data_IF_116938892475
#
_entry.id   IF_116938892475
#
_cell.length_a   1.000
_cell.length_b   1.000
_cell.length_c   1.000
_cell.angle_alpha   90.00
_cell.angle_beta   90.00
_cell.angle_gamma   90.00
#
_symmetry.space_group_name_H-M   'P 1'
#
loop_
_entity.id
_entity.type
_entity.pdbx_description
1 polymer ?
2 polymer ?
3 non-polymer ?
4 non-polymer ?
5 non-polymer ?
6 water ?
#
# COMPACT_ATOMS: atom_id res chain seq x y z
N UNK A 1 -5.07 10.31 17.63
CA UNK A 1 -5.27 11.71 17.28
C UNK A 1 -6.18 11.86 16.08
N UNK A 2 -5.84 12.81 15.21
CA UNK A 2 -6.54 12.97 13.95
C UNK A 2 -6.21 11.86 12.97
N UNK A 3 -5.09 11.16 13.16
CA UNK A 3 -4.43 10.44 12.08
C UNK A 3 -4.62 8.93 12.18
N UNK A 4 -4.32 8.27 11.08
CA UNK A 4 -4.13 6.83 11.04
C UNK A 4 -2.63 6.56 11.07
N UNK A 5 -2.21 5.62 11.92
CA UNK A 5 -0.79 5.40 12.16
C UNK A 5 -0.37 4.00 11.75
N UNK A 6 0.95 3.84 11.55
CA UNK A 6 1.55 2.53 11.41
C UNK A 6 1.29 1.70 12.67
N UNK A 7 0.67 0.53 12.50
CA UNK A 7 0.33 -0.28 13.65
C UNK A 7 1.57 -0.75 14.40
N UNK A 8 2.63 -1.12 13.66
CA UNK A 8 3.86 -1.57 14.30
C UNK A 8 4.50 -0.46 15.13
N UNK A 9 4.59 0.73 14.55
CA UNK A 9 5.14 1.89 15.25
C UNK A 9 4.20 2.37 16.36
N UNK A 10 2.91 2.11 16.20
CA UNK A 10 1.81 2.60 17.03
C UNK A 10 1.59 4.10 16.86
N UNK A 11 2.65 4.88 16.65
CA UNK A 11 2.52 6.33 16.68
C UNK A 11 3.07 7.06 15.45
N UNK A 12 3.66 6.35 14.49
CA UNK A 12 4.07 7.00 13.24
C UNK A 12 2.85 7.29 12.38
N UNK A 13 2.61 8.56 12.09
CA UNK A 13 1.39 8.98 11.40
C UNK A 13 1.57 8.79 9.89
N UNK A 14 0.59 8.11 9.27
CA UNK A 14 0.66 7.80 7.85
C UNK A 14 -0.28 8.67 7.03
N UNK A 15 -1.49 8.90 7.51
CA UNK A 15 -2.44 9.75 6.78
C UNK A 15 -3.46 10.30 7.77
N UNK A 16 -4.35 11.15 7.27
CA UNK A 16 -5.44 11.66 8.10
C UNK A 16 -6.76 11.25 7.49
N UNK A 17 -7.79 11.23 8.34
CA UNK A 17 -9.10 10.76 7.90
C UNK A 17 -9.66 11.63 6.79
N UNK A 18 -9.24 12.91 6.76
CA UNK A 18 -9.67 13.84 5.73
C UNK A 18 -9.16 13.45 4.35
N UNK A 19 -8.15 12.58 4.25
CA UNK A 19 -7.59 12.17 2.98
C UNK A 19 -8.32 10.97 2.38
N UNK A 20 -9.21 10.31 3.11
CA UNK A 20 -9.91 9.14 2.59
C UNK A 20 -10.90 9.57 1.52
N UNK A 21 -10.94 8.80 0.43
CA UNK A 21 -11.86 9.11 -0.67
C UNK A 21 -12.27 7.81 -1.35
N UNK A 22 -13.34 7.91 -2.14
CA UNK A 22 -13.85 6.76 -2.87
C UNK A 22 -13.38 6.86 -4.31
N UNK A 23 -12.52 5.94 -4.71
CA UNK A 23 -12.12 5.78 -6.11
C UNK A 23 -12.89 4.63 -6.75
N UNK A 24 -12.70 3.42 -6.22
CA UNK A 24 -13.49 2.29 -6.66
C UNK A 24 -14.93 2.46 -6.22
N UNK A 25 -15.86 2.07 -7.10
CA UNK A 25 -17.27 2.12 -6.76
C UNK A 25 -17.62 1.14 -5.64
N UNK A 26 -16.72 0.22 -5.32
CA UNK A 26 -16.88 -0.62 -4.14
C UNK A 26 -16.68 0.17 -2.85
N UNK A 27 -16.10 1.37 -2.93
CA UNK A 27 -15.99 2.23 -1.78
C UNK A 27 -14.57 2.64 -1.44
N UNK A 28 -14.42 3.36 -0.32
CA UNK A 28 -13.08 3.83 0.09
C UNK A 28 -12.21 2.74 0.67
N UNK A 29 -12.79 1.67 1.20
CA UNK A 29 -11.98 0.53 1.67
C UNK A 29 -12.68 -0.75 1.25
N UNK A 30 -12.24 -1.34 0.15
CA UNK A 30 -12.80 -2.58 -0.35
C UNK A 30 -11.75 -3.68 -0.24
N UNK A 31 -12.19 -4.92 -0.33
CA UNK A 31 -11.28 -6.07 -0.28
C UNK A 31 -10.80 -6.40 -1.68
N UNK A 32 -9.49 -6.56 -1.82
CA UNK A 32 -8.86 -6.92 -3.07
C UNK A 32 -7.99 -8.16 -2.86
N UNK A 33 -7.94 -9.02 -3.87
CA UNK A 33 -7.16 -10.26 -3.82
C UNK A 33 -5.94 -10.10 -4.71
N UNK A 34 -4.78 -10.40 -4.17
CA UNK A 34 -3.53 -10.32 -4.93
C UNK A 34 -3.30 -11.65 -5.66
N UNK A 35 -2.29 -11.72 -6.53
CA UNK A 35 -2.18 -12.91 -7.41
C UNK A 35 -1.81 -14.18 -6.66
N UNK A 36 -1.52 -14.09 -5.37
CA UNK A 36 -1.25 -15.27 -4.55
C UNK A 36 -2.37 -15.55 -3.56
N UNK A 37 -3.51 -14.89 -3.72
CA UNK A 37 -4.68 -15.16 -2.92
C UNK A 37 -4.79 -14.35 -1.64
N UNK A 38 -3.81 -13.51 -1.32
CA UNK A 38 -3.87 -12.71 -0.11
C UNK A 38 -4.88 -11.58 -0.29
N UNK A 39 -5.75 -11.39 0.71
CA UNK A 39 -6.81 -10.38 0.67
C UNK A 39 -6.33 -9.15 1.41
N UNK A 40 -6.40 -8.00 0.74
CA UNK A 40 -6.01 -6.72 1.33
C UNK A 40 -7.23 -5.83 1.31
N UNK A 41 -7.77 -5.52 2.49
CA UNK A 41 -8.76 -4.44 2.58
C UNK A 41 -8.02 -3.12 2.44
N UNK A 42 -8.16 -2.48 1.29
CA UNK A 42 -7.27 -1.41 0.87
C UNK A 42 -8.03 -0.08 0.92
N UNK A 43 -7.59 0.78 1.83
CA UNK A 43 -8.17 2.11 2.04
C UNK A 43 -7.47 3.10 1.10
N UNK A 44 -8.25 3.81 0.28
CA UNK A 44 -7.65 4.72 -0.68
C UNK A 44 -7.63 6.14 -0.11
N UNK A 45 -6.45 6.76 -0.08
CA UNK A 45 -6.26 8.11 0.43
C UNK A 45 -5.48 8.96 -0.57
N UNK A 46 -5.78 10.25 -0.60
CA UNK A 46 -5.14 11.16 -1.55
C UNK A 46 -3.65 11.36 -1.24
N UNK A 47 -3.32 11.47 0.04
CA UNK A 47 -1.96 11.80 0.45
C UNK A 47 -1.56 10.94 1.64
N UNK A 48 -0.26 10.66 1.75
CA UNK A 48 0.28 9.89 2.85
C UNK A 48 1.63 10.45 3.23
N UNK A 49 2.04 10.17 4.47
CA UNK A 49 3.30 10.65 5.00
C UNK A 49 4.10 9.48 5.53
N UNK A 50 5.40 9.70 5.68
CA UNK A 50 6.30 8.79 6.39
C UNK A 50 6.42 7.43 5.71
N UNK A 51 6.25 7.39 4.39
CA UNK A 51 6.36 6.15 3.64
C UNK A 51 7.58 6.21 2.73
N UNK A 52 8.25 5.06 2.58
CA UNK A 52 9.31 4.87 1.61
C UNK A 52 8.77 4.04 0.46
N UNK A 53 9.13 4.42 -0.76
CA UNK A 53 8.73 3.66 -1.93
C UNK A 53 9.82 2.66 -2.27
N UNK A 54 9.42 1.43 -2.59
CA UNK A 54 10.35 0.36 -2.92
C UNK A 54 10.21 0.05 -4.41
N UNK A 55 11.28 0.20 -5.17
CA UNK A 55 11.25 -0.25 -6.54
C UNK A 55 10.49 0.66 -7.49
N UNK A 56 10.36 0.18 -8.71
CA UNK A 56 9.77 0.76 -9.90
C UNK A 56 8.28 0.47 -9.95
N UNK A 57 7.46 1.40 -10.46
CA UNK A 57 6.03 1.14 -10.55
C UNK A 57 5.73 0.01 -11.53
N UNK A 58 4.64 -0.70 -11.28
CA UNK A 58 4.26 -1.81 -12.14
C UNK A 58 2.75 -1.78 -12.35
N UNK A 59 2.31 -2.09 -13.58
CA UNK A 59 0.89 -2.22 -13.85
C UNK A 59 0.38 -3.64 -13.76
N UNK A 60 1.25 -4.62 -13.58
CA UNK A 60 0.83 -6.01 -13.51
C UNK A 60 -0.09 -6.22 -12.31
N UNK A 61 -1.26 -6.82 -12.56
CA UNK A 61 -2.22 -7.18 -11.51
C UNK A 61 -2.83 -5.98 -10.79
N UNK A 62 -2.73 -4.78 -11.38
CA UNK A 62 -3.18 -3.58 -10.68
C UNK A 62 -4.70 -3.63 -10.43
N UNK A 63 -5.08 -3.41 -9.18
CA UNK A 63 -6.48 -3.39 -8.78
C UNK A 63 -7.23 -2.19 -9.32
N UNK A 64 -6.52 -1.19 -9.83
CA UNK A 64 -7.12 0.06 -10.29
C UNK A 64 -6.67 0.31 -11.73
N UNK A 65 -7.47 -0.08 -12.72
CA UNK A 65 -7.01 -0.03 -14.11
C UNK A 65 -6.60 1.38 -14.51
N UNK A 66 -5.48 1.48 -15.23
CA UNK A 66 -4.90 2.76 -15.56
C UNK A 66 -3.87 3.26 -14.57
N UNK A 67 -3.71 2.60 -13.42
CA UNK A 67 -2.74 2.98 -12.41
C UNK A 67 -1.67 1.90 -12.28
N UNK A 68 -0.43 2.33 -12.04
CA UNK A 68 0.66 1.45 -11.65
C UNK A 68 0.81 1.51 -10.13
N UNK A 69 1.40 0.47 -9.55
CA UNK A 69 1.59 0.42 -8.11
C UNK A 69 3.07 0.28 -7.75
N UNK A 70 3.42 0.90 -6.62
CA UNK A 70 4.76 0.80 -6.03
C UNK A 70 4.59 0.46 -4.55
N UNK A 71 5.30 -0.59 -4.10
CA UNK A 71 5.21 -0.98 -2.70
C UNK A 71 5.65 0.18 -1.80
N UNK A 72 4.91 0.38 -0.70
CA UNK A 72 5.19 1.45 0.25
C UNK A 72 5.34 0.87 1.65
N UNK A 73 6.39 1.28 2.35
CA UNK A 73 6.64 0.78 3.70
C UNK A 73 6.90 1.95 4.64
N UNK A 74 6.63 1.72 5.92
CA UNK A 74 6.88 2.72 6.96
C UNK A 74 8.37 3.05 7.03
N UNK A 75 8.70 4.33 6.97
CA UNK A 75 10.11 4.69 6.97
C UNK A 75 10.76 4.57 8.34
N UNK A 76 9.98 4.36 9.41
CA UNK A 76 10.54 4.24 10.74
C UNK A 76 10.80 2.77 11.12
N UNK A 77 9.92 1.84 10.70
CA UNK A 77 10.04 0.44 11.08
C UNK A 77 10.12 -0.52 9.89
N UNK A 78 9.96 -0.03 8.67
CA UNK A 78 10.02 -0.82 7.43
C UNK A 78 8.88 -1.82 7.28
N UNK A 79 7.80 -1.68 8.07
CA UNK A 79 6.65 -2.57 7.88
C UNK A 79 5.90 -2.19 6.61
N UNK A 80 5.38 -3.21 5.91
CA UNK A 80 4.56 -2.94 4.74
C UNK A 80 3.29 -2.19 5.15
N UNK A 81 3.02 -1.06 4.50
CA UNK A 81 1.82 -0.28 4.76
C UNK A 81 0.82 -0.38 3.61
N UNK A 82 1.30 -0.40 2.38
CA UNK A 82 0.43 -0.48 1.23
C UNK A 82 1.16 -0.23 -0.07
N UNK A 83 0.57 0.56 -0.95
CA UNK A 83 1.17 0.85 -2.24
C UNK A 83 0.80 2.27 -2.66
N UNK A 84 1.70 2.90 -3.39
CA UNK A 84 1.38 4.15 -4.08
C UNK A 84 0.90 3.82 -5.47
N UNK A 85 -0.20 4.44 -5.88
CA UNK A 85 -0.76 4.23 -7.21
C UNK A 85 -0.55 5.51 -8.02
N UNK A 86 0.00 5.35 -9.22
CA UNK A 86 0.32 6.49 -10.07
C UNK A 86 -0.33 6.29 -11.42
N UNK A 87 -0.98 7.33 -11.93
CA UNK A 87 -1.67 7.24 -13.21
C UNK A 87 -0.69 7.05 -14.35
N UNK A 88 -1.09 6.24 -15.32
CA UNK A 88 -0.30 6.03 -16.52
C UNK A 88 -0.69 6.98 -17.65
N UNK A 89 -1.73 7.79 -17.47
CA UNK A 89 -2.19 8.74 -18.47
C UNK A 89 -2.47 10.08 -17.82
N UNK A 90 -2.14 11.16 -18.52
CA UNK A 90 -2.15 12.49 -17.94
C UNK A 90 -3.56 13.00 -17.64
N UNK A 91 -4.59 12.43 -18.26
CA UNK A 91 -5.96 12.90 -18.09
C UNK A 91 -6.67 12.26 -16.91
N UNK A 92 -6.04 11.32 -16.21
CA UNK A 92 -6.71 10.60 -15.14
C UNK A 92 -6.74 11.43 -13.86
N UNK A 93 -7.79 11.23 -13.07
CA UNK A 93 -7.98 11.96 -11.83
C UNK A 93 -8.42 10.97 -10.76
N UNK A 94 -7.72 10.86 -9.63
CA UNK A 94 -6.50 11.65 -9.37
C UNK A 94 -5.27 11.08 -10.06
N UNK A 95 -4.25 11.91 -10.28
CA UNK A 95 -3.01 11.44 -10.90
C UNK A 95 -2.26 10.47 -10.01
N UNK A 96 -2.45 10.53 -8.70
CA UNK A 96 -1.83 9.57 -7.79
C UNK A 96 -2.68 9.44 -6.54
N UNK A 97 -2.52 8.31 -5.86
CA UNK A 97 -3.14 8.11 -4.56
C UNK A 97 -2.40 6.98 -3.86
N UNK A 98 -2.81 6.68 -2.64
CA UNK A 98 -2.21 5.60 -1.87
C UNK A 98 -3.28 4.60 -1.47
N UNK A 99 -2.95 3.31 -1.57
CA UNK A 99 -3.79 2.28 -1.02
C UNK A 99 -3.14 1.67 0.21
N UNK A 100 -3.75 1.85 1.38
CA UNK A 100 -3.19 1.41 2.65
C UNK A 100 -3.93 0.18 3.11
N UNK A 101 -3.18 -0.89 3.44
CA UNK A 101 -3.83 -2.13 3.81
C UNK A 101 -4.25 -2.08 5.28
N UNK A 102 -5.49 -2.51 5.52
CA UNK A 102 -6.18 -2.25 6.78
C UNK A 102 -5.42 -2.79 7.98
N UNK A 103 -4.83 -3.99 7.85
CA UNK A 103 -4.16 -4.61 8.98
C UNK A 103 -2.85 -3.93 9.34
N UNK A 104 -2.33 -3.04 8.51
CA UNK A 104 -1.11 -2.32 8.79
C UNK A 104 -1.35 -1.04 9.58
N UNK A 105 -2.60 -0.68 9.85
CA UNK A 105 -2.91 0.64 10.40
C UNK A 105 -3.54 0.55 11.78
N UNK A 106 -3.33 1.62 12.57
CA UNK A 106 -4.01 1.88 13.82
C UNK A 106 -4.62 3.27 13.77
N UNK A 107 -5.83 3.46 14.32
CA UNK A 107 -6.68 2.46 14.99
C UNK A 107 -7.28 1.45 14.01
N UNK A 108 -7.84 0.38 14.56
CA UNK A 108 -8.40 -0.68 13.73
C UNK A 108 -9.70 -0.20 13.09
N UNK A 109 -9.72 -0.17 11.76
CA UNK A 109 -10.92 0.26 11.03
C UNK A 109 -11.89 -0.90 10.88
N UNK B 1 14.11 -10.58 -8.51
CA UNK B 1 13.77 -11.88 -9.08
C UNK B 1 12.94 -12.71 -8.10
N UNK B 2 13.07 -12.41 -6.81
CA UNK B 2 12.29 -13.07 -5.77
C UNK B 2 11.24 -12.09 -5.27
N UNK B 3 9.99 -12.54 -5.14
CA UNK B 3 8.88 -11.64 -4.88
C UNK B 3 8.11 -12.14 -3.66
N UNK B 4 7.81 -11.21 -2.74
CA UNK B 4 6.97 -11.49 -1.59
C UNK B 4 5.55 -11.76 -2.06
N UNK B 5 5.03 -12.95 -1.72
CA UNK B 5 3.68 -13.31 -2.13
C UNK B 5 2.62 -12.45 -1.45
N UNK B 6 2.96 -11.76 -0.36
CA UNK B 6 1.95 -10.99 0.37
C UNK B 6 1.76 -9.60 -0.22
N UNK B 7 2.87 -8.90 -0.58
CA UNK B 7 2.79 -7.49 -0.95
C UNK B 7 3.43 -7.14 -2.28
N UNK B 8 4.16 -8.06 -2.91
CA UNK B 8 4.78 -7.78 -4.19
C UNK B 8 6.19 -7.20 -4.13
N UNK B 9 6.70 -6.91 -2.94
CA UNK B 9 8.08 -6.45 -2.76
C UNK B 9 9.06 -7.42 -3.44
N UNK B 10 9.98 -6.86 -4.24
CA UNK B 10 10.92 -7.67 -5.01
C UNK B 10 12.29 -7.67 -4.35
N UNK B 11 12.97 -8.82 -4.45
CA UNK B 11 14.26 -9.00 -3.81
C UNK B 11 15.23 -9.65 -4.78
N UNK B 12 16.51 -9.27 -4.66
CA UNK B 12 17.54 -9.96 -5.43
C UNK B 12 17.97 -11.26 -4.75
N UNK B 13 17.96 -11.31 -3.43
CA UNK B 13 18.42 -12.47 -2.70
C UNK B 13 17.24 -13.17 -2.04
N UNK B 14 17.26 -14.51 -2.07
CA UNK B 14 16.19 -15.27 -1.44
C UNK B 14 16.19 -15.10 0.08
N UNK B 15 17.37 -14.85 0.66
CA UNK B 15 17.45 -14.71 2.11
C UNK B 15 16.76 -13.47 2.63
N UNK B 16 16.86 -12.36 1.90
CA UNK B 16 16.14 -11.16 2.32
C UNK B 16 14.63 -11.35 2.19
N UNK B 17 14.20 -12.01 1.10
CA UNK B 17 12.77 -12.31 0.93
C UNK B 17 12.24 -13.08 2.13
N UNK B 18 13.00 -14.08 2.60
CA UNK B 18 12.53 -14.90 3.71
C UNK B 18 12.38 -14.10 4.99
N UNK B 19 13.38 -13.28 5.33
CA UNK B 19 13.25 -12.42 6.51
C UNK B 19 12.08 -11.47 6.35
N UNK B 20 11.98 -10.83 5.18
CA UNK B 20 10.87 -9.92 4.93
C UNK B 20 9.53 -10.63 5.05
N UNK B 21 9.40 -11.78 4.39
CA UNK B 21 8.10 -12.47 4.37
C UNK B 21 7.64 -12.81 5.77
N UNK B 22 8.54 -13.31 6.63
CA UNK B 22 8.12 -13.72 7.95
C UNK B 22 7.89 -12.53 8.88
N UNK B 23 8.16 -11.31 8.43
CA UNK B 23 7.76 -10.12 9.18
C UNK B 23 6.30 -9.76 8.98
N UNK B 24 5.64 -10.33 7.97
CA UNK B 24 4.23 -10.04 7.72
C UNK B 24 3.36 -10.63 8.82
X LIG C 1 0.17 -7.24 -5.63
X LIG C 1 -0.74 -6.19 -5.60
X LIG C 1 -1.82 -6.38 -6.38
X LIG C 1 -2.22 -7.51 -6.66
X LIG C 1 -0.11 -4.91 -5.80
X LIG C 1 -1.11 -3.74 -5.83
X LIG C 1 -2.17 -4.02 -6.70
X LIG C 1 -2.83 -3.13 -7.23
X LIG C 1 -2.52 -5.34 -6.95
X LIG C 1 2.33 -9.43 -7.34
X LIG C 1 3.10 -10.46 -6.83
X LIG C 1 3.05 -10.72 -5.47
X LIG C 1 2.22 -9.93 -4.68
X LIG C 1 1.51 -8.93 -5.22
X LIG C 1 1.56 -8.69 -6.53
X LIG C 1 0.66 -8.04 -4.68
X LIG C 1 0.74 -7.65 -6.75
X LIG C 1 0.54 -7.16 -7.88
X LIG C 1 0.38 -7.97 -3.49
X LIG C 1 3.89 -11.22 -7.66
X LIG D 1 6.15 1.87 11.39
X LIG E 1 -15.87 9.03 2.51
X LIG E 1 -14.88 8.00 2.80
X LIG E 1 -16.24 8.97 1.10
X LIG E 1 -17.06 8.80 3.34
X LIG E 1 -15.32 10.35 2.83
X LIG F 1 5.80 -8.47 1.64
X LIG G 1 17.87 -7.63 -1.99
X LIG G 1 17.83 -9.07 -1.81
X LIG G 1 19.26 -7.18 -1.98
X LIG G 1 17.15 -6.99 -0.90
X LIG G 1 17.26 -7.25 -3.26
#
# INVERSE_FOLDING_TARGET
>A
CTSLCCKQCQETEITTKNEIFSLSLCGPMAAYVNPHGYVHETLTVYKASNLNLIGRPSTEHSWFPGYAWTVAQCKICASHIGWKFTATKKDMSPQKFWGLTRSALLPTI
>B
SFVCSVCGHRFTTKGNLKVHFHRH
>C hetero
1 F4U N CA C O CB CG CD OE1 NE2 CAA CAB CAC CAD CAE CAF CAG CAI OAR OAS OAT
>D hetero
1 ZN ZN
>E hetero
1 SO4 S O1 O2 O3 O4
>F hetero
1 ZN ZN
>G hetero
1 SO4 S O1 O2 O3 O4
#
